data_IF_300731607313
#
_entry.id   IF_300731607313
#
_cell.length_a   1.000
_cell.length_b   1.000
_cell.length_c   1.000
_cell.angle_alpha   90.00
_cell.angle_beta   90.00
_cell.angle_gamma   90.00
#
_symmetry.space_group_name_H-M   'P 1'
#
loop_
_entity.id
_entity.type
_entity.pdbx_description
1 polymer ?
#
# COMPACT_ATOMS: atom_id res chain seq x y z
N UNK A 1 36.64 18.43 -32.25
CA UNK A 1 35.74 17.82 -32.36
C UNK A 1 34.77 17.69 -31.32
N UNK A 2 34.08 19.03 -31.42
CA UNK A 2 32.79 19.08 -30.57
C UNK A 2 31.83 18.02 -30.47
N UNK A 3 31.35 17.57 -32.18
CA UNK A 3 30.35 16.85 -32.10
C UNK A 3 30.36 14.80 -31.14
N UNK A 4 31.79 14.87 -30.96
CA UNK A 4 31.78 13.68 -30.28
C UNK A 4 31.34 14.11 -28.43
N UNK A 5 31.52 14.87 -28.23
CA UNK A 5 31.20 15.27 -27.03
C UNK A 5 29.76 15.93 -26.58
N UNK A 6 29.23 16.07 -28.20
CA UNK A 6 27.49 16.35 -28.13
C UNK A 6 26.90 15.05 -28.09
N UNK A 7 26.99 13.84 -29.08
CA UNK A 7 26.57 12.52 -28.82
C UNK A 7 26.48 11.85 -27.77
N UNK A 8 27.75 11.96 -27.35
CA UNK A 8 27.96 11.45 -25.57
C UNK A 8 27.23 11.93 -24.73
N UNK A 9 26.68 12.85 -24.79
CA UNK A 9 25.97 13.91 -23.94
C UNK A 9 24.70 13.63 -24.14
N UNK A 10 24.15 13.16 -25.46
CA UNK A 10 22.82 13.37 -25.44
C UNK A 10 22.79 11.58 -25.35
N UNK A 11 23.47 10.58 -25.37
CA UNK A 11 23.30 9.47 -24.83
C UNK A 11 23.26 9.02 -23.13
N UNK A 12 24.45 9.84 -22.67
CA UNK A 12 23.59 9.86 -20.99
C UNK A 12 22.84 10.68 -20.41
N UNK A 13 22.13 11.24 -21.65
CA UNK A 13 20.54 12.01 -21.22
C UNK A 13 19.95 10.81 -21.07
N UNK A 14 19.80 10.39 -22.44
CA UNK A 14 18.80 9.62 -22.89
C UNK A 14 18.72 7.97 -22.05
N UNK A 15 20.21 7.86 -21.96
CA UNK A 15 20.18 6.76 -20.44
C UNK A 15 19.62 6.66 -19.19
N UNK A 16 19.98 8.35 -18.96
CA UNK A 16 19.63 8.76 -17.48
C UNK A 16 18.01 8.98 -17.25
N UNK A 17 17.79 9.30 -18.11
CA UNK A 17 15.87 9.65 -18.51
C UNK A 17 14.75 8.54 -18.34
N UNK A 18 15.86 7.53 -18.91
CA UNK A 18 15.31 6.24 -18.88
C UNK A 18 14.67 5.51 -18.13
N UNK A 19 16.35 5.51 -17.14
CA UNK A 19 16.19 5.00 -15.43
C UNK A 19 15.43 5.73 -14.51
N UNK A 20 15.41 6.88 -14.59
CA UNK A 20 14.66 7.49 -13.63
C UNK A 20 13.35 7.67 -13.85
N UNK A 21 12.76 7.51 -15.14
CA UNK A 21 11.24 6.70 -15.45
C UNK A 21 10.96 5.70 -14.51
N UNK A 22 11.73 5.38 -14.85
CA UNK A 22 11.62 3.20 -14.13
C UNK A 22 11.67 3.55 -12.60
N UNK A 23 12.53 4.11 -12.20
CA UNK A 23 12.56 4.83 -10.97
C UNK A 23 11.54 5.37 -10.26
N UNK A 24 11.03 6.30 -10.88
CA UNK A 24 9.68 7.06 -10.56
C UNK A 24 8.60 6.08 -10.49
N UNK A 25 8.46 5.28 -11.05
CA UNK A 25 7.58 4.27 -11.19
C UNK A 25 7.20 3.53 -9.98
N UNK A 26 8.62 2.90 -10.36
CA UNK A 26 8.67 1.55 -9.24
C UNK A 26 8.41 2.26 -7.52
N UNK A 27 9.27 3.52 -7.45
CA UNK A 27 8.72 3.95 -6.40
C UNK A 27 7.30 4.35 -6.01
N UNK A 28 6.60 4.60 -6.81
CA UNK A 28 5.20 4.87 -6.89
C UNK A 28 4.42 3.85 -6.59
N UNK A 29 4.97 2.76 -6.96
CA UNK A 29 4.04 1.38 -6.63
C UNK A 29 4.49 0.92 -5.76
N UNK A 30 5.63 0.77 -5.08
CA UNK A 30 5.92 0.84 -3.75
C UNK A 30 5.24 0.84 -2.42
N UNK A 31 5.12 2.37 -2.63
CA UNK A 31 4.24 3.55 -2.13
C UNK A 31 2.73 2.77 -1.76
N UNK A 32 1.96 2.51 -2.98
CA UNK A 32 0.69 1.98 -3.22
C UNK A 32 0.63 0.62 -2.55
N UNK A 33 1.74 -0.26 -2.71
CA UNK A 33 1.72 -1.45 -2.31
C UNK A 33 1.69 -1.72 -0.92
N UNK A 34 2.19 -0.62 -0.42
CA UNK A 34 2.76 -0.72 1.02
C UNK A 34 0.88 -0.49 1.63
N UNK A 35 -0.12 0.42 1.45
CA UNK A 35 -1.45 1.07 1.69
C UNK A 35 -2.08 -0.97 1.45
N UNK A 36 -2.02 -1.07 0.30
CA UNK A 36 -2.78 -2.22 0.09
C UNK A 36 -2.39 -3.35 0.80
N UNK A 37 -1.78 -3.69 1.01
CA UNK A 37 -0.81 -4.24 2.12
C UNK A 37 -1.51 -4.31 3.29
N UNK A 38 -1.86 -2.88 4.01
CA UNK A 38 -2.43 -2.71 5.05
C UNK A 38 -4.09 -3.16 4.95
N UNK A 39 -4.31 -2.82 4.00
CA UNK A 39 -6.15 -3.35 3.23
C UNK A 39 -6.55 -4.59 3.69
N UNK A 40 -5.34 -5.35 3.16
CA UNK A 40 -5.54 -7.20 2.67
C UNK A 40 -5.39 -7.58 4.48
N UNK A 41 -4.22 -7.05 5.15
CA UNK A 41 -4.54 -7.24 6.34
C UNK A 41 -5.47 -7.53 7.09
N UNK A 42 -6.45 -5.95 7.28
CA UNK A 42 -7.91 -5.22 7.49
C UNK A 42 -8.60 -6.63 7.15
N UNK A 43 -9.22 -6.60 5.77
CA UNK A 43 -10.15 -8.14 5.68
C UNK A 43 -9.50 -9.04 5.80
N UNK A 44 -8.55 -9.75 6.17
CA UNK A 44 -8.38 -11.04 6.83
C UNK A 44 -8.52 -11.03 7.98
N UNK A 45 -8.94 -9.93 8.83
CA UNK A 45 -8.96 -9.96 10.04
C UNK A 45 -10.30 -9.67 10.22
N UNK A 46 -11.14 -8.96 9.61
CA UNK A 46 -12.27 -9.41 9.55
C UNK A 46 -13.16 -10.42 8.98
N UNK A 47 -12.50 -11.18 8.06
CA UNK A 47 -12.11 -12.84 7.76
C UNK A 47 -12.37 -13.45 9.07
N UNK A 48 -11.58 -13.10 10.41
CA UNK A 48 -11.49 -14.00 11.64
C UNK A 48 -10.23 -14.25 11.59
N UNK A 49 -9.04 -13.92 10.59
CA UNK A 49 -7.62 -14.44 10.54
C UNK A 49 -7.08 -13.29 11.31
N UNK A 50 -5.88 -14.00 11.70
CA UNK A 50 -4.52 -13.05 12.49
C UNK A 50 -3.67 -13.01 11.57
N UNK A 51 -2.62 -11.93 11.17
CA UNK A 51 -1.38 -12.02 10.45
C UNK A 51 -0.39 -11.20 11.74
N UNK A 52 0.49 -13.01 11.28
CA UNK A 52 1.55 -12.45 12.22
C UNK A 52 2.47 -11.06 12.20
N UNK A 53 2.90 -10.52 13.15
CA UNK A 53 3.91 -9.37 12.95
C UNK A 53 2.92 -7.98 12.45
N UNK A 54 1.01 -7.75 12.54
CA UNK A 54 0.42 -7.07 12.55
C UNK A 54 -0.36 -6.75 13.69
N UNK A 55 -0.39 -6.33 14.50
CA UNK A 55 -1.17 -5.95 14.97
C UNK A 55 -2.72 -5.49 14.90
N UNK A 56 -3.71 -6.17 15.35
CA UNK A 56 -5.02 -6.52 15.18
C UNK A 56 -6.05 -5.84 15.68
N UNK A 57 -7.11 -5.05 15.93
CA UNK A 57 -8.25 -5.18 16.78
C UNK A 57 -9.37 -4.88 16.17
N UNK A 58 -10.08 -6.22 16.37
CA UNK A 58 -11.96 -6.30 16.07
C UNK A 58 -12.77 -5.40 16.75
N UNK A 59 -13.45 -4.76 16.59
CA UNK A 59 -14.55 -4.13 17.10
C UNK A 59 -15.72 -4.71 16.39
N UNK A 60 -17.01 -5.27 17.24
CA UNK A 60 -18.46 -5.39 16.72
C UNK A 60 -19.45 -4.63 17.33
N UNK A 61 -20.29 -4.44 17.06
CA UNK A 61 -21.12 -3.49 17.34
C UNK A 61 -22.44 -3.62 16.44
N UNK A 62 -23.28 -4.19 17.73
CA UNK A 62 -24.85 -4.29 17.43
C UNK A 62 -25.57 -3.11 17.12
N UNK A 63 -25.98 -3.09 15.64
CA UNK A 63 -27.19 -1.78 15.29
C UNK A 63 -28.00 -2.02 15.38
N UNK A 64 -29.50 -1.46 14.45
CA UNK A 64 -30.47 -1.49 14.56
C UNK A 64 -30.70 -2.38 13.46
N UNK A 65 -32.22 -3.46 13.39
CA UNK A 65 -32.40 -4.29 12.81
C UNK A 65 -31.69 -5.67 12.58
N UNK A 66 -31.28 -5.86 13.54
CA UNK A 66 -30.15 -7.61 13.33
C UNK A 66 -28.62 -7.45 12.63
N UNK A 67 -28.47 -6.19 12.44
CA UNK A 67 -27.21 -5.99 11.69
C UNK A 67 -26.04 -5.68 12.95
N UNK A 68 -25.09 -6.00 12.22
CA UNK A 68 -23.77 -6.27 13.06
C UNK A 68 -22.45 -5.43 12.42
N UNK A 69 -21.86 -4.36 12.90
CA UNK A 69 -20.87 -3.28 12.42
C UNK A 69 -19.46 -4.04 13.09
N UNK A 70 -18.61 -4.72 12.01
CA UNK A 70 -17.81 -5.01 12.52
C UNK A 70 -16.67 -3.91 11.64
N UNK A 71 -15.55 -3.34 13.01
CA UNK A 71 -14.27 -2.63 12.23
C UNK A 71 -13.35 -3.19 12.57
N UNK A 72 -12.42 -3.64 11.51
CA UNK A 72 -11.32 -4.47 12.14
C UNK A 72 -10.22 -3.15 11.98
N UNK A 73 -9.21 -2.82 12.66
CA UNK A 73 -8.34 -1.56 12.71
C UNK A 73 -7.06 -2.41 12.48
N UNK A 74 -6.21 -2.29 12.02
CA UNK A 74 -4.95 -2.91 12.12
C UNK A 74 -3.49 -2.04 11.90
N UNK A 75 -2.65 -2.43 12.76
CA UNK A 75 -1.16 -1.68 12.52
C UNK A 75 -0.56 -2.58 12.65
N UNK A 76 0.67 -2.28 11.93
CA UNK A 76 1.69 -3.35 11.04
C UNK A 76 2.66 -1.78 11.74
N UNK A 77 4.31 -2.91 10.99
CA UNK A 77 5.26 -1.97 11.39
C UNK A 77 5.56 -0.88 10.56
N UNK A 78 6.26 -0.04 11.71
CA UNK A 78 6.42 1.20 10.80
C UNK A 78 5.38 2.31 10.57
N UNK A 79 4.53 2.05 11.82
CA UNK A 79 3.33 3.11 12.38
C UNK A 79 2.49 2.80 10.76
N UNK A 80 2.01 2.15 10.27
CA UNK A 80 1.15 1.47 8.95
C UNK A 80 0.14 1.38 9.81
N UNK A 81 -0.80 1.58 9.40
CA UNK A 81 -2.24 1.48 10.25
C UNK A 81 -3.31 1.51 8.83
N UNK A 82 -4.48 0.56 8.88
CA UNK A 82 -5.55 0.64 7.62
C UNK A 82 -7.00 0.50 9.25
N UNK A 83 -7.55 0.78 8.54
CA UNK A 83 -9.11 0.55 9.23
C UNK A 83 -9.87 0.25 7.53
N UNK A 84 -10.90 -1.18 8.58
CA UNK A 84 -12.12 -1.23 7.10
C UNK A 84 -13.27 -1.13 8.56
N UNK A 85 -14.73 -1.24 7.60
CA UNK A 85 -15.39 -1.10 8.26
C UNK A 85 -16.65 -1.86 7.37
N UNK A 86 -17.44 -2.70 7.69
CA UNK A 86 -18.15 -3.72 7.46
C UNK A 86 -19.51 -3.80 8.46
N UNK A 87 -20.62 -3.80 7.38
CA UNK A 87 -21.90 -3.88 7.88
C UNK A 87 -22.54 -5.62 7.54
N UNK A 88 -22.66 -6.12 8.60
CA UNK A 88 -23.63 -7.72 8.03
C UNK A 88 -24.82 -7.25 8.69
N UNK A 89 -25.94 -7.26 7.52
CA UNK A 89 -27.18 -8.06 7.50
C UNK A 89 -27.13 -9.14 6.67
#
# INVERSE_FOLDING_TARGET
MPEVLFALLLMALSSSTLLHYHRALAQGFSQQWYQREAWRVAEQRLAGHEVAGWKSTLQQQSGPSGCTLERAEVTGPWQRSASLTRLRC
#
